data_IF_850567869768
#
_entry.id   IF_850567869768
#
_cell.length_a   1.000
_cell.length_b   1.000
_cell.length_c   1.000
_cell.angle_alpha   90.00
_cell.angle_beta   90.00
_cell.angle_gamma   90.00
#
_symmetry.space_group_name_H-M   'P 1'
#
loop_
_entity.id
_entity.type
_entity.pdbx_description
1 polymer ?
#
# COMPACT_ATOMS: atom_id res chain seq x y z
N UNK A 1 -25.51 -14.15 -20.09
CA UNK A 1 -25.02 -14.53 -18.99
C UNK A 1 -23.87 -13.83 -19.47
N UNK A 2 -23.20 -12.61 -18.93
CA UNK A 2 -21.86 -12.60 -19.32
C UNK A 2 -20.59 -13.76 -19.12
N UNK A 3 -19.89 -14.15 -20.19
CA UNK A 3 -18.86 -15.07 -20.29
C UNK A 3 -17.43 -14.29 -19.38
N UNK A 4 -17.06 -15.15 -18.55
CA UNK A 4 -15.83 -15.10 -17.76
C UNK A 4 -15.21 -15.67 -18.04
N UNK A 5 -13.81 -15.42 -18.26
CA UNK A 5 -12.70 -16.18 -18.38
C UNK A 5 -11.54 -15.75 -17.65
N UNK A 6 -11.16 -17.09 -17.21
CA UNK A 6 -9.86 -17.04 -15.71
C UNK A 6 -8.78 -17.69 -16.34
N UNK A 7 -7.89 -16.44 -16.78
CA UNK A 7 -6.65 -17.88 -17.13
C UNK A 7 -5.50 -17.40 -16.01
N UNK A 8 -5.26 -18.61 -15.52
CA UNK A 8 -4.26 -19.06 -14.23
C UNK A 8 -2.93 -19.54 -14.38
N UNK A 9 -1.89 -18.46 -14.33
CA UNK A 9 -0.10 -18.67 -15.02
C UNK A 9 0.60 -18.78 -13.31
N UNK A 10 1.49 -18.78 -13.67
CA UNK A 10 2.54 -19.16 -12.09
C UNK A 10 2.82 -17.53 -11.66
N UNK A 11 2.42 -16.59 -12.34
CA UNK A 11 2.31 -15.25 -12.11
C UNK A 11 1.45 -14.62 -11.24
N UNK A 12 0.05 -15.48 -11.16
CA UNK A 12 -1.06 -15.06 -10.57
C UNK A 12 -2.33 -15.67 -11.38
N UNK A 13 -3.62 -14.85 -11.40
CA UNK A 13 -4.23 -15.20 -11.78
C UNK A 13 -5.46 -13.72 -12.20
N UNK A 14 -5.23 -13.59 -14.22
CA UNK A 14 -6.10 -12.82 -15.03
C UNK A 14 -7.24 -13.43 -14.97
N UNK A 15 -8.26 -12.53 -14.21
CA UNK A 15 -9.85 -12.34 -15.05
C UNK A 15 -10.56 -11.54 -15.96
N UNK A 16 -10.52 -11.80 -17.13
CA UNK A 16 -11.57 -11.21 -17.76
C UNK A 16 -13.23 -11.07 -18.09
N UNK A 17 -13.73 -9.86 -17.96
CA UNK A 17 -14.85 -10.47 -17.93
C UNK A 17 -15.52 -10.06 -19.43
N UNK A 18 -15.81 -10.52 -20.18
CA UNK A 18 -16.82 -10.34 -21.43
C UNK A 18 -18.01 -10.22 -21.33
N UNK A 19 -18.97 -8.94 -21.54
CA UNK A 19 -20.37 -9.06 -21.97
C UNK A 19 -20.87 -9.86 -22.65
N UNK A 20 -21.93 -10.50 -22.60
CA UNK A 20 -22.45 -11.07 -23.46
C UNK A 20 -23.69 -10.78 -24.06
N UNK A 21 -24.23 -9.81 -24.33
CA UNK A 21 -25.03 -8.88 -25.38
C UNK A 21 -23.92 -8.02 -26.40
N UNK A 22 -23.91 -8.18 -27.42
CA UNK A 22 -23.52 -7.32 -28.37
C UNK A 22 -24.00 -6.22 -28.37
N UNK A 23 -23.54 -5.17 -27.49
CA UNK A 23 -23.84 -3.91 -27.26
C UNK A 23 -23.34 -3.19 -28.53
N UNK A 24 -24.05 -1.98 -29.51
CA UNK A 24 -23.81 -1.08 -30.27
C UNK A 24 -22.53 -1.03 -29.82
N UNK A 25 -21.25 -0.81 -30.93
CA UNK A 25 -19.79 0.16 -30.07
C UNK A 25 -20.41 1.17 -29.94
N UNK A 26 -20.13 1.20 -28.48
CA UNK A 26 -20.57 2.77 -28.18
C UNK A 26 -20.13 2.30 -26.44
N UNK A 27 -18.99 2.79 -26.50
CA UNK A 27 -17.66 3.03 -25.71
C UNK A 27 -17.72 2.32 -24.88
N UNK A 28 -16.55 1.10 -24.62
CA UNK A 28 -16.32 0.35 -23.70
C UNK A 28 -15.80 1.25 -22.26
N UNK A 29 -16.36 1.45 -21.65
CA UNK A 29 -16.03 2.76 -20.56
C UNK A 29 -15.05 1.91 -19.78
N UNK A 30 -13.94 2.35 -19.50
CA UNK A 30 -12.76 1.59 -18.59
C UNK A 30 -13.46 2.15 -16.93
N UNK A 31 -14.31 1.51 -16.34
CA UNK A 31 -14.64 1.75 -14.76
C UNK A 31 -13.58 1.42 -13.56
N UNK A 32 -12.90 0.61 -13.91
CA UNK A 32 -11.56 0.35 -12.80
C UNK A 32 -10.99 -0.97 -13.22
N UNK A 33 -10.12 -1.36 -12.28
CA UNK A 33 -9.25 -2.48 -12.07
C UNK A 33 -9.05 -3.29 -10.74
N UNK A 34 -9.01 -4.49 -10.76
CA UNK A 34 -9.04 -5.57 -9.66
C UNK A 34 -7.74 -6.19 -10.06
N UNK A 35 -6.39 -5.82 -8.70
CA UNK A 35 -5.69 -6.20 -7.78
C UNK A 35 -5.81 -7.29 -7.54
N UNK A 36 -5.58 -8.73 -8.16
CA UNK A 36 -4.69 -9.91 -6.64
C UNK A 36 -3.42 -9.20 -6.02
N UNK A 37 -3.75 -9.29 -4.76
CA UNK A 37 -2.81 -9.18 -3.77
C UNK A 37 -2.54 -10.51 -2.84
N UNK A 38 -3.48 -11.39 -2.72
CA UNK A 38 -3.40 -12.88 -2.40
C UNK A 38 -2.09 -13.44 -2.08
N UNK A 39 -0.80 -13.39 -2.88
CA UNK A 39 0.33 -13.77 -2.40
C UNK A 39 1.19 -13.08 -1.35
N UNK A 40 0.85 -11.42 -1.40
CA UNK A 40 1.08 -10.63 -0.04
C UNK A 40 0.59 -11.40 1.72
N UNK A 41 1.78 -11.07 2.06
CA UNK A 41 1.23 -11.90 3.49
C UNK A 41 1.37 -10.81 4.39
N UNK A 42 2.30 -9.79 4.08
CA UNK A 42 2.38 -8.40 4.97
C UNK A 42 1.43 -7.35 4.72
N UNK A 43 0.86 -6.51 5.57
CA UNK A 43 0.12 -5.55 5.44
C UNK A 43 0.91 -4.35 4.19
N UNK A 44 -0.16 -4.33 3.75
CA UNK A 44 0.02 -3.22 2.66
C UNK A 44 0.12 -2.02 2.73
N UNK A 45 0.99 -1.19 2.07
CA UNK A 45 1.35 0.36 3.01
C UNK A 45 1.34 1.32 1.71
N UNK A 46 1.21 0.90 0.39
CA UNK A 46 1.26 1.33 -0.70
C UNK A 46 1.11 1.06 -2.57
N UNK A 47 0.78 2.09 -2.92
CA UNK A 47 0.24 1.46 -4.24
C UNK A 47 0.81 2.59 -5.49
N UNK A 48 1.78 1.62 -6.02
CA UNK A 48 2.90 2.61 -7.26
C UNK A 48 1.96 2.09 -8.40
N UNK A 49 1.36 3.23 -9.29
CA UNK A 49 0.47 2.60 -10.66
C UNK A 49 1.73 3.65 -11.82
N UNK A 50 1.51 3.02 -12.98
CA UNK A 50 1.87 3.92 -14.22
C UNK A 50 0.58 3.42 -15.59
N UNK A 51 0.75 4.53 -16.06
CA UNK A 51 -0.44 4.72 -17.15
C UNK A 51 0.07 4.83 -18.26
N UNK A 52 -0.38 5.38 -19.54
CA UNK A 52 -0.33 6.02 -20.93
C UNK A 52 -0.70 7.45 -20.58
N UNK A 53 0.39 8.17 -20.84
CA UNK A 53 0.45 9.44 -20.85
C UNK A 53 -0.52 10.51 -22.02
N UNK A 54 -1.54 10.00 -22.69
CA UNK A 54 -2.36 10.17 -23.50
C UNK A 54 -2.90 11.95 -23.57
N UNK A 55 -3.00 12.00 -22.14
CA UNK A 55 -3.39 13.23 -21.66
C UNK A 55 -2.37 13.59 -20.38
N UNK A 56 -2.10 14.65 -20.16
CA UNK A 56 -1.65 15.73 -18.88
C UNK A 56 -2.95 15.90 -17.69
N UNK A 57 -3.31 15.59 -16.85
CA UNK A 57 -4.07 16.07 -16.01
C UNK A 57 -3.90 15.34 -14.81
N UNK A 58 -5.35 15.23 -14.13
CA UNK A 58 -5.73 14.62 -12.86
C UNK A 58 -6.60 13.88 -12.29
N UNK A 59 -6.85 12.36 -12.20
CA UNK A 59 -7.53 11.50 -11.94
C UNK A 59 -7.74 10.68 -10.97
N UNK A 60 -8.90 11.19 -10.11
CA UNK A 60 -9.20 10.45 -8.89
C UNK A 60 -9.38 8.78 -8.87
N UNK A 61 -9.85 8.05 -7.63
CA UNK A 61 -10.38 7.08 -7.81
C UNK A 61 -10.85 6.49 -5.91
N UNK A 62 -11.40 6.22 -6.10
CA UNK A 62 -11.63 5.17 -4.41
C UNK A 62 -10.65 3.43 -4.54
N UNK A 63 -10.82 3.32 -3.41
CA UNK A 63 -9.94 1.94 -3.08
C UNK A 63 -10.68 1.44 -2.09
N UNK A 64 -10.81 -0.17 -2.40
CA UNK A 64 -11.93 -1.15 -1.69
C UNK A 64 -11.11 -2.02 -1.77
N UNK A 65 -11.27 -2.63 -0.23
CA UNK A 65 -10.97 -4.08 -0.43
C UNK A 65 -11.39 -5.50 0.03
N UNK A 66 -11.06 -6.29 -0.48
CA UNK A 66 -12.15 -7.79 0.18
C UNK A 66 -11.56 -8.85 -0.08
N UNK A 67 -11.38 -9.98 1.12
CA UNK A 67 -10.69 -11.51 0.73
C UNK A 67 -11.49 -11.95 -0.11
N UNK A 68 -12.84 -12.10 -0.51
CA UNK A 68 -13.66 -12.89 -1.11
C UNK A 68 -14.26 -12.66 -2.63
N UNK A 69 -14.14 -11.12 -2.96
CA UNK A 69 -14.58 -10.54 -3.95
C UNK A 69 -16.30 -9.65 -3.72
N UNK A 70 -16.24 -10.44 -2.83
CA UNK A 70 -18.32 -9.98 -2.27
C UNK A 70 -18.46 -9.03 -1.81
N UNK A 71 -17.76 -9.38 -0.53
CA UNK A 71 -17.93 -8.47 0.73
C UNK A 71 -16.23 -6.93 0.33
N UNK A 72 -16.91 -5.81 -0.11
CA UNK A 72 -15.92 -4.64 -0.29
C UNK A 72 -15.72 -4.03 1.03
N UNK A 73 -15.01 -3.47 1.57
CA UNK A 73 -14.29 -2.49 3.09
C UNK A 73 -13.58 -1.21 1.52
N UNK A 74 -14.13 0.14 2.22
CA UNK A 74 -13.76 1.19 1.27
C UNK A 74 -11.85 1.26 2.17
N UNK A 75 -11.34 1.53 1.84
CA UNK A 75 -9.86 1.72 2.16
C UNK A 75 -9.20 2.90 1.65
N UNK A 76 -10.70 3.71 0.75
CA UNK A 76 -10.43 5.46 0.95
C UNK A 76 -10.11 5.76 -0.43
N UNK A 77 -9.28 6.81 -0.61
CA UNK A 77 -9.04 7.24 -2.16
C UNK A 77 -7.78 7.48 -2.90
N UNK A 78 -7.54 7.60 -3.75
CA UNK A 78 -6.03 7.68 -4.93
C UNK A 78 -6.30 8.66 -5.53
N UNK A 79 -5.12 9.45 -5.92
CA UNK A 79 -5.20 10.07 -7.07
C UNK A 79 -3.86 10.00 -8.02
N UNK A 80 -3.73 9.79 -9.57
CA UNK A 80 -2.31 9.52 -10.03
C UNK A 80 -2.67 11.44 -10.95
N UNK A 81 -1.15 12.24 -10.90
CA UNK A 81 -1.25 12.80 -11.82
C UNK A 81 0.04 13.07 -12.55
N UNK A 82 -0.35 13.56 -14.00
CA UNK A 82 0.92 13.78 -14.32
C UNK A 82 1.08 15.39 -15.46
N UNK A 83 1.35 16.11 -14.82
CA UNK A 83 1.42 17.20 -15.78
C UNK A 83 3.18 17.71 -16.41
N UNK A 84 2.80 18.12 -17.62
CA UNK A 84 4.29 18.39 -18.48
C UNK A 84 3.69 20.40 -19.14
N UNK A 85 4.66 20.74 -18.10
CA UNK A 85 5.02 22.57 -18.29
C UNK A 85 6.34 22.74 -18.74
N UNK A 86 6.77 23.85 -19.78
CA UNK A 86 7.89 24.06 -19.69
C UNK A 86 8.69 23.47 -19.35
N UNK A 87 8.86 22.03 -20.13
CA UNK A 87 10.17 21.26 -19.96
C UNK A 87 10.36 20.90 -18.59
N UNK A 88 9.36 21.12 -17.47
CA UNK A 88 9.10 20.57 -16.38
C UNK A 88 7.81 19.26 -16.49
N UNK A 89 8.19 18.23 -15.41
CA UNK A 89 7.65 17.08 -15.07
C UNK A 89 7.17 16.61 -13.90
N UNK A 90 5.88 16.97 -13.63
CA UNK A 90 5.54 16.57 -12.69
C UNK A 90 4.44 15.46 -12.73
N UNK A 91 4.54 13.85 -11.65
CA UNK A 91 3.68 13.13 -11.63
C UNK A 91 4.02 12.56 -9.91
N UNK A 92 2.57 12.29 -9.70
CA UNK A 92 1.93 11.75 -8.74
C UNK A 92 1.43 10.58 -9.41
N UNK A 93 2.45 9.15 -8.77
CA UNK A 93 2.04 7.57 -9.14
C UNK A 93 1.98 7.01 -7.91
N UNK A 94 2.17 7.78 -6.29
CA UNK A 94 2.43 6.82 -6.01
C UNK A 94 0.86 7.17 -4.58
N UNK A 95 0.19 6.25 -4.41
CA UNK A 95 -0.55 6.28 -3.28
C UNK A 95 -0.59 5.74 -2.10
N UNK A 96 -0.77 6.33 -1.01
CA UNK A 96 -0.63 5.04 0.72
C UNK A 96 -2.12 4.52 1.00
N UNK A 97 -1.35 3.26 1.31
CA UNK A 97 -2.33 2.68 1.49
C UNK A 97 -2.73 1.98 3.23
N UNK A 98 -3.67 1.83 3.62
CA UNK A 98 -4.00 2.09 5.32
C UNK A 98 -3.19 0.76 6.45
N UNK A 99 -2.07 0.31 5.41
CA UNK A 99 -1.06 -0.37 6.59
C UNK A 99 -1.63 -1.76 6.82
N UNK A 100 -2.98 -2.30 6.27
CA UNK A 100 -3.88 -3.51 6.38
C UNK A 100 -3.50 -4.89 5.28
N UNK A 101 -3.83 -6.04 5.44
CA UNK A 101 -3.50 -7.27 4.80
C UNK A 101 -5.00 -7.38 4.01
N UNK A 102 -5.42 -7.29 3.01
CA UNK A 102 -6.30 -8.26 1.82
C UNK A 102 -5.97 -8.94 0.52
N UNK A 103 -6.87 -9.79 0.46
CA UNK A 103 -6.71 -10.66 -1.25
C UNK A 103 -6.54 -10.39 -2.32
N UNK A 104 -7.92 -8.66 -2.03
CA UNK A 104 -7.86 -7.97 -3.30
C UNK A 104 -8.42 -7.02 -2.94
N UNK A 105 -7.87 -5.86 -4.50
CA UNK A 105 -8.23 -4.75 -4.27
C UNK A 105 -8.39 -4.72 -5.66
N UNK A 106 -10.16 -3.44 -5.47
CA UNK A 106 -10.33 -2.57 -6.41
C UNK A 106 -10.26 -1.30 -6.64
N UNK A 107 -10.06 -0.78 -7.60
CA UNK A 107 -10.11 0.46 -8.06
C UNK A 107 -10.47 0.80 -8.77
N UNK A 108 -11.61 1.85 -8.63
CA UNK A 108 -12.57 2.84 -9.13
C UNK A 108 -12.09 4.20 -10.01
N UNK A 109 -12.21 4.60 -11.04
CA UNK A 109 -12.46 5.85 -11.27
C UNK A 109 -13.55 6.53 -10.95
N UNK A 110 -13.10 7.71 -10.27
CA UNK A 110 -14.32 8.87 -10.18
C UNK A 110 -15.11 9.26 -11.40
N UNK A 111 -14.22 9.20 -12.44
CA UNK A 111 -14.86 9.72 -13.91
C UNK A 111 -14.19 8.92 -15.08
N UNK A 112 -14.90 7.54 -15.04
CA UNK A 112 -14.47 6.67 -16.45
C UNK A 112 -14.13 7.17 -17.37
N UNK A 113 -14.80 8.23 -18.04
CA UNK A 113 -14.78 8.78 -19.13
C UNK A 113 -13.63 9.33 -19.66
N UNK A 114 -12.99 9.87 -18.66
CA UNK A 114 -11.72 10.32 -18.78
C UNK A 114 -10.33 9.53 -17.97
N UNK A 115 -10.81 8.21 -17.81
CA UNK A 115 -10.01 7.27 -17.08
C UNK A 115 -8.79 6.76 -17.47
N UNK A 116 -7.50 7.43 -17.60
CA UNK A 116 -6.04 6.78 -17.83
C UNK A 116 -5.70 5.20 -18.16
N UNK A 117 -5.52 4.76 -18.87
CA UNK A 117 -4.85 3.26 -18.96
C UNK A 117 -3.81 2.96 -18.19
N UNK A 118 -4.39 2.32 -17.06
CA UNK A 118 -3.56 1.70 -16.58
C UNK A 118 -2.24 1.41 -17.32
N UNK A 119 -0.50 0.84 -16.96
CA UNK A 119 0.10 0.29 -18.01
C UNK A 119 1.07 -0.90 -16.54
N UNK A 120 0.85 -0.27 -15.36
CA UNK A 120 1.35 -0.82 -14.20
C UNK A 120 0.78 -0.91 -12.89
N UNK A 121 0.49 -1.67 -12.15
CA UNK A 121 0.54 -1.26 -10.70
C UNK A 121 0.95 -2.69 -9.63
N UNK A 122 1.95 -1.86 -8.47
CA UNK A 122 2.95 -2.55 -7.48
C UNK A 122 2.39 -2.08 -6.44
N UNK A 123 2.27 -3.05 -5.66
CA UNK A 123 1.99 -2.90 -4.05
C UNK A 123 3.63 -3.26 -3.56
N UNK A 124 3.43 -2.38 -2.62
CA UNK A 124 4.31 -2.34 -1.46
C UNK A 124 4.24 -2.73 -0.36
N UNK A 125 4.63 -3.53 0.24
CA UNK A 125 4.47 -4.17 2.03
C UNK A 125 5.56 -3.68 3.00
N UNK A 126 5.37 -4.01 4.13
CA UNK A 126 6.29 -3.80 4.96
C UNK A 126 6.00 -4.73 5.89
N UNK A 127 6.53 -5.29 6.51
CA UNK A 127 6.49 -6.63 7.85
C UNK A 127 6.50 -5.56 9.02
N UNK A 128 5.78 -5.39 9.97
CA UNK A 128 6.10 -4.83 11.01
C UNK A 128 6.75 -5.74 12.25
N UNK A 129 7.78 -6.67 11.68
CA UNK A 129 8.97 -6.85 12.52
C UNK A 129 9.73 -5.36 12.89
N UNK A 130 9.35 -4.58 13.69
CA UNK A 130 10.05 -3.82 14.41
C UNK A 130 10.29 -5.01 15.84
N UNK A 131 10.97 -5.82 15.67
CA UNK A 131 11.74 -7.15 16.51
C UNK A 131 12.39 -5.07 18.09
N UNK A 132 12.11 -5.48 18.92
CA UNK A 132 12.32 -4.48 19.86
C UNK A 132 14.07 -4.79 20.65
N UNK A 133 14.73 -3.77 20.05
CA UNK A 133 15.94 -4.16 20.03
C UNK A 133 16.71 -4.53 21.38
N UNK A 134 16.63 -5.57 21.43
CA UNK A 134 17.63 -6.00 22.61
C UNK A 134 17.87 -5.58 23.71
N UNK A 135 17.14 -5.20 24.74
CA UNK A 135 17.43 -4.07 26.07
C UNK A 135 19.46 -4.97 26.49
N UNK A 136 20.00 -3.71 26.13
CA UNK A 136 21.65 -4.06 26.42
C UNK A 136 21.96 -3.46 27.53
N UNK A 137 21.96 -4.09 28.36
CA UNK A 137 22.43 -3.76 29.58
C UNK A 137 24.09 -2.85 29.56
N UNK A 138 24.22 -1.79 30.42
CA UNK A 138 25.72 -1.45 30.59
C UNK A 138 26.50 -2.23 31.11
N UNK A 139 27.66 -2.05 31.02
CA UNK A 139 28.91 -2.55 31.67
C UNK A 139 28.05 -2.37 33.50
N UNK A 140 28.64 -2.87 34.45
CA UNK A 140 28.46 -3.00 35.85
C UNK A 140 29.06 -1.98 36.16
N UNK A 141 28.46 -1.11 36.90
CA UNK A 141 28.71 0.27 37.71
C UNK A 141 29.08 0.19 38.58
N UNK A 142 30.57 0.35 38.80
CA UNK A 142 30.95 0.27 40.17
C UNK A 142 30.70 1.59 40.98
N UNK A 143 29.85 0.79 42.33
CA UNK A 143 29.62 1.55 43.68
C UNK A 143 30.68 1.97 44.47
N UNK A 144 31.17 3.63 44.71
CA UNK A 144 31.60 3.88 46.37
C UNK A 144 31.09 4.27 47.10
N UNK A 145 31.35 4.13 48.55
CA UNK A 145 30.68 3.83 50.10
C UNK A 145 31.58 5.25 50.16
N UNK A 146 30.82 6.33 50.73
CA UNK A 146 30.77 7.76 51.16
C UNK A 146 30.98 7.70 52.54
N UNK A 147 30.27 6.47 53.10
CA UNK A 147 30.35 6.06 55.05
C UNK A 147 29.83 4.61 55.02
N UNK A 148 29.80 4.45 56.08
CA UNK A 148 29.90 3.05 56.44
C UNK A 148 27.73 3.21 56.23
N UNK A 149 27.56 2.12 55.35
CA UNK A 149 26.04 1.82 55.05
C UNK A 149 25.64 2.84 54.20
N UNK A 150 26.14 3.45 53.69
CA UNK A 150 26.20 4.91 52.38
C UNK A 150 26.45 4.27 51.56
N UNK A 151 25.76 3.96 50.13
CA UNK A 151 26.39 3.45 48.72
C UNK A 151 26.30 4.45 48.34
N UNK A 152 27.07 4.99 46.84
CA UNK A 152 26.45 5.58 45.72
C UNK A 152 27.09 5.34 44.35
N UNK A 153 26.38 5.42 43.52
CA UNK A 153 26.46 4.74 41.89
C UNK A 153 26.35 6.66 41.07
N UNK A 154 26.99 6.51 40.45
CA UNK A 154 27.46 7.32 39.30
C UNK A 154 27.01 6.85 37.67
N UNK A 155 25.45 7.36 37.70
CA UNK A 155 24.92 7.06 36.31
C UNK A 155 25.41 7.68 35.02
N UNK A 156 25.70 7.43 33.93
CA UNK A 156 25.61 7.40 32.48
C UNK A 156 24.99 9.11 32.23
N UNK A 157 24.76 9.77 32.31
CA UNK A 157 23.55 10.63 30.97
C UNK A 157 22.82 9.73 30.03
N UNK A 158 21.86 9.91 30.42
CA UNK A 158 21.06 9.35 29.34
C UNK A 158 20.25 7.69 29.13
N UNK A 159 21.15 7.21 30.49
CA UNK A 159 20.67 5.87 30.30
C UNK A 159 18.72 5.42 31.07
N UNK A 160 17.97 4.67 31.17
CA UNK A 160 16.67 4.46 32.20
C UNK A 160 17.49 3.78 33.08
N UNK A 161 16.93 3.64 34.23
CA UNK A 161 16.85 2.82 35.76
C UNK A 161 15.93 1.76 35.37
N UNK A 162 16.20 0.77 35.62
CA UNK A 162 15.35 -0.10 35.78
C UNK A 162 15.48 -0.25 37.48
N UNK A 163 14.90 -0.90 38.85
CA UNK A 163 14.41 -0.66 39.77
C UNK A 163 13.71 -2.12 40.49
N UNK A 164 14.87 -3.74 40.61
CA UNK A 164 13.80 -4.71 40.55
C UNK A 164 14.11 -5.49 42.09
#
# INVERSE_FOLDING_TARGET
APSVRVQSNANGTLVEVQPSSRLEAGEEELRGWLLDASAIKAPLQQLVLDWTSGRDGFQRFTIEASDDLQHWQSWGEGQVARLTFADERVEQHEVSLPGQSARYLRLLWDSPSSAPILTSAQLQSASRESLPLPLAWSQPLAGSTVKAGEYTWQLPMGLNIEQV
#
